data_IF_532856801832
#
_entry.id   IF_532856801832
#
_cell.length_a   1.000
_cell.length_b   1.000
_cell.length_c   1.000
_cell.angle_alpha   90.00
_cell.angle_beta   90.00
_cell.angle_gamma   90.00
#
_symmetry.space_group_name_H-M   'P 1'
#
loop_
_entity.id
_entity.type
_entity.pdbx_description
1 polymer ?
#
# COMPACT_ATOMS: atom_id res chain seq x y z
N UNK A 1 -35.14 -48.03 -46.73
CA UNK A 1 -34.50 -47.40 -47.52
C UNK A 1 -33.38 -46.50 -46.72
N UNK A 2 -32.67 -46.85 -46.13
CA UNK A 2 -31.07 -45.88 -46.71
C UNK A 2 -30.78 -44.23 -47.02
N UNK A 3 -29.98 -44.09 -46.19
CA UNK A 3 -29.08 -44.09 -46.05
C UNK A 3 -27.80 -43.71 -44.90
N UNK A 4 -26.78 -44.27 -43.84
CA UNK A 4 -26.06 -43.77 -43.06
C UNK A 4 -25.36 -42.59 -43.90
N UNK A 5 -24.18 -41.84 -43.16
CA UNK A 5 -22.66 -41.32 -43.27
C UNK A 5 -22.32 -40.73 -41.91
N UNK A 6 -21.41 -41.72 -41.40
CA UNK A 6 -20.15 -41.32 -41.09
C UNK A 6 -19.20 -40.04 -41.04
N UNK A 7 -18.17 -39.27 -40.53
CA UNK A 7 -17.03 -38.95 -41.07
C UNK A 7 -16.35 -38.90 -39.69
N UNK A 8 -15.18 -39.95 -39.63
CA UNK A 8 -14.09 -39.87 -39.49
C UNK A 8 -12.99 -38.92 -39.58
N UNK A 9 -12.15 -38.24 -39.01
CA UNK A 9 -10.96 -37.76 -39.05
C UNK A 9 -9.63 -38.10 -37.89
N UNK A 10 -9.07 -38.88 -38.11
CA UNK A 10 -8.08 -38.50 -37.17
C UNK A 10 -7.16 -37.88 -37.10
N UNK A 11 -6.11 -36.99 -36.69
CA UNK A 11 -4.35 -37.63 -36.24
C UNK A 11 -4.16 -36.79 -35.27
N UNK A 12 -3.20 -37.58 -34.82
CA UNK A 12 -1.74 -36.92 -34.36
C UNK A 12 -1.77 -36.38 -33.36
N UNK A 13 -1.05 -36.52 -31.97
CA UNK A 13 -0.12 -36.89 -31.50
C UNK A 13 1.38 -35.22 -31.93
N UNK A 14 1.48 -35.22 -30.57
CA UNK A 14 3.09 -34.85 -30.78
C UNK A 14 3.33 -34.26 -29.17
N UNK A 15 3.85 -34.65 -28.32
CA UNK A 15 4.54 -34.36 -27.18
C UNK A 15 5.42 -33.78 -27.34
N UNK A 16 5.98 -32.24 -27.24
CA UNK A 16 7.51 -31.72 -26.38
C UNK A 16 8.08 -31.70 -25.38
N UNK A 17 8.29 -32.30 -24.81
CA UNK A 17 9.07 -32.00 -23.40
C UNK A 17 9.80 -30.90 -23.49
N UNK A 18 10.27 -29.98 -22.62
CA UNK A 18 11.19 -28.95 -22.46
C UNK A 18 11.88 -28.96 -21.13
N UNK A 19 12.91 -29.29 -21.72
CA UNK A 19 14.13 -29.54 -20.43
C UNK A 19 14.48 -27.97 -20.26
N UNK A 20 14.61 -27.73 -18.90
CA UNK A 20 15.09 -26.92 -18.04
C UNK A 20 15.77 -27.25 -17.59
N UNK A 21 17.63 -26.79 -17.58
CA UNK A 21 18.46 -27.30 -16.57
C UNK A 21 18.22 -26.63 -15.22
N UNK A 22 18.78 -27.48 -14.56
CA UNK A 22 18.61 -27.06 -12.75
C UNK A 22 20.30 -26.01 -12.64
N UNK A 23 20.06 -25.14 -11.89
CA UNK A 23 21.05 -24.56 -11.58
C UNK A 23 21.50 -24.65 -10.16
N UNK A 24 22.62 -25.15 -9.23
CA UNK A 24 22.63 -25.27 -8.37
C UNK A 24 24.00 -24.56 -7.77
N UNK A 25 24.06 -23.71 -6.53
CA UNK A 25 24.83 -22.54 -6.36
C UNK A 25 26.46 -23.17 -5.67
N UNK A 26 27.12 -22.02 -6.25
CA UNK A 26 28.39 -22.21 -6.28
C UNK A 26 28.59 -21.12 -4.42
N UNK A 27 28.95 -22.04 -3.48
CA UNK A 27 29.57 -21.25 -2.03
C UNK A 27 30.69 -20.89 -2.41
N UNK A 28 30.88 -20.09 -1.09
CA UNK A 28 32.63 -20.07 -0.54
C UNK A 28 33.24 -18.73 -0.97
N UNK A 29 33.61 -17.51 0.11
CA UNK A 29 33.96 -17.18 0.75
C UNK A 29 34.61 -16.12 1.34
N UNK A 30 33.98 -16.08 2.96
CA UNK A 30 35.12 -14.95 3.92
C UNK A 30 36.00 -14.10 3.43
N UNK A 31 35.70 -12.57 3.47
CA UNK A 31 37.00 -11.91 4.54
C UNK A 31 36.50 -10.97 5.10
N UNK A 32 36.78 -11.04 6.68
CA UNK A 32 36.30 -10.19 7.87
C UNK A 32 37.06 -9.14 7.38
N UNK A 33 36.51 -7.70 7.99
CA UNK A 33 37.58 -6.94 8.42
C UNK A 33 36.59 -5.64 9.23
N UNK A 34 36.43 -5.67 11.12
CA UNK A 34 35.59 -5.01 11.62
C UNK A 34 36.81 -3.65 11.72
N UNK A 35 35.52 -2.56 12.21
CA UNK A 35 35.77 -1.58 12.85
C UNK A 35 34.99 -0.65 13.61
N UNK A 36 35.36 -0.28 15.07
CA UNK A 36 34.54 0.09 15.48
C UNK A 36 33.94 1.64 15.41
N UNK A 37 32.74 1.91 15.95
CA UNK A 37 32.33 3.60 16.30
C UNK A 37 31.12 3.52 17.43
N UNK A 38 31.82 3.77 18.41
CA UNK A 38 30.88 3.71 19.53
C UNK A 38 30.35 5.44 19.69
N UNK A 39 29.27 5.80 19.19
CA UNK A 39 28.63 7.46 19.33
C UNK A 39 27.79 7.52 20.92
N UNK A 40 28.78 7.99 21.61
CA UNK A 40 28.22 8.46 23.15
C UNK A 40 27.14 9.73 23.28
N UNK A 41 26.52 9.60 23.79
CA UNK A 41 25.57 10.79 24.04
C UNK A 41 26.24 11.13 25.55
N UNK A 42 26.32 12.52 25.70
CA UNK A 42 26.20 13.43 27.10
C UNK A 42 25.17 13.57 28.20
N UNK A 43 25.45 12.86 29.01
CA UNK A 43 24.66 13.08 30.16
C UNK A 43 24.58 14.15 31.07
N UNK A 44 23.20 14.86 31.75
CA UNK A 44 23.09 15.48 32.76
C UNK A 44 22.56 15.26 34.12
N UNK A 45 23.51 14.98 35.22
CA UNK A 45 23.30 14.27 36.47
C UNK A 45 21.94 15.10 37.21
N UNK A 46 21.87 13.79 38.35
CA UNK A 46 21.50 14.33 39.95
C UNK A 46 20.52 13.31 40.26
N UNK A 47 20.74 12.99 41.63
CA UNK A 47 21.38 13.02 42.31
C UNK A 47 20.39 12.19 43.81
N UNK A 48 21.10 11.43 44.40
CA UNK A 48 20.36 10.97 45.60
C UNK A 48 19.08 10.94 46.75
N UNK A 49 19.44 9.90 47.42
CA UNK A 49 18.21 9.00 48.51
C UNK A 49 17.79 10.22 49.19
N UNK A 50 16.80 9.43 49.59
CA UNK A 50 16.43 9.19 51.40
C UNK A 50 14.81 9.15 51.90
N UNK A 51 14.77 8.26 52.51
CA UNK A 51 13.64 7.99 53.41
C UNK A 51 13.11 8.93 54.66
N UNK A 52 12.06 8.57 54.77
CA UNK A 52 11.38 9.51 56.34
C UNK A 52 10.01 9.49 56.42
N UNK A 53 9.19 8.35 57.00
CA UNK A 53 8.76 8.37 58.66
C UNK A 53 8.36 10.21 58.59
N UNK A 54 6.96 9.82 58.91
CA UNK A 54 6.05 11.03 59.38
C UNK A 54 5.05 10.26 60.31
N UNK A 55 5.32 10.06 61.91
CA UNK A 55 4.00 9.76 62.55
C UNK A 55 3.23 11.36 62.88
N UNK A 56 2.18 11.45 63.02
CA UNK A 56 0.72 12.01 63.67
C UNK A 56 0.32 11.60 64.92
N UNK A 57 0.67 12.99 65.90
CA UNK A 57 0.37 12.37 67.26
C UNK A 57 -0.81 12.79 67.40
N UNK A 58 -1.30 12.09 68.82
CA UNK A 58 -2.59 12.15 69.89
C UNK A 58 -2.11 13.38 70.51
N UNK A 59 -3.71 13.80 70.64
CA UNK A 59 -3.80 15.23 71.51
C UNK A 59 -5.18 14.69 71.87
N UNK A 60 -5.38 14.72 73.14
CA UNK A 60 -6.57 13.89 74.05
C UNK A 60 -7.50 15.16 74.65
N UNK A 61 -8.20 14.46 74.71
CA UNK A 61 -9.29 15.03 75.78
C UNK A 61 -10.56 14.72 76.55
N UNK A 62 -10.65 14.61 77.90
CA UNK A 62 -11.53 13.82 78.31
C UNK A 62 -12.44 13.66 78.31
N UNK A 63 -13.68 12.90 78.34
CA UNK A 63 -14.72 12.28 79.10
C UNK A 63 -16.11 13.15 79.95
N UNK A 64 -17.40 12.55 79.25
CA UNK A 64 -17.86 12.26 80.49
C UNK A 64 -18.88 10.72 80.28
N UNK A 65 -18.99 9.89 81.10
CA UNK A 65 -20.15 8.83 81.24
C UNK A 65 -21.41 9.13 81.21
N UNK A 66 -21.94 8.72 80.83
CA UNK A 66 -23.62 8.77 81.33
C UNK A 66 -24.75 7.82 80.33
N UNK A 67 -25.70 6.72 79.85
CA UNK A 67 -26.01 5.94 80.59
C UNK A 67 -26.64 4.64 80.09
N UNK A 68 -26.85 3.62 80.82
CA UNK A 68 -27.75 2.28 79.97
C UNK A 68 -28.80 2.54 79.98
N UNK A 69 -28.71 2.76 78.72
CA UNK A 69 -30.46 1.83 78.40
C UNK A 69 -30.20 0.83 77.55
N UNK A 70 -31.01 -0.64 78.13
CA UNK A 70 -31.36 -1.60 77.50
C UNK A 70 -32.11 -1.43 76.41
N UNK A 71 -32.53 -1.51 75.29
CA UNK A 71 -33.04 -1.74 74.28
C UNK A 71 -32.56 -2.81 73.31
N UNK A 72 -33.62 -3.75 73.02
CA UNK A 72 -33.84 -4.96 72.53
C UNK A 72 -33.32 -5.03 71.03
N UNK A 73 -31.87 -5.57 70.93
CA UNK A 73 -31.43 -5.80 69.63
C UNK A 73 -31.90 -7.09 69.35
N UNK A 74 -32.55 -6.88 68.08
CA UNK A 74 -33.06 -7.80 66.71
C UNK A 74 -31.49 -8.50 66.64
N UNK A 75 -31.97 -9.62 66.07
CA UNK A 75 -30.60 -10.68 65.83
C UNK A 75 -30.04 -10.17 64.51
N UNK A 76 -28.65 -9.84 65.08
CA UNK A 76 -27.61 -9.49 64.23
C UNK A 76 -27.75 -11.12 62.96
N UNK A 77 -27.88 -11.09 61.82
CA UNK A 77 -27.98 -11.97 60.62
C UNK A 77 -26.01 -11.83 60.75
N UNK A 78 -25.39 -12.51 60.81
CA UNK A 78 -24.08 -12.75 60.45
C UNK A 78 -23.72 -12.78 59.13
N UNK A 79 -23.55 -11.57 58.03
CA UNK A 79 -23.47 -12.38 56.73
C UNK A 79 -21.95 -12.80 56.58
N UNK A 80 -22.38 -13.91 56.21
CA UNK A 80 -20.55 -14.79 56.04
C UNK A 80 -20.27 -13.95 54.58
N UNK A 81 -18.89 -13.88 55.10
CA UNK A 81 -18.02 -13.98 53.37
C UNK A 81 -18.46 -14.57 52.20
N UNK A 82 -18.55 -14.21 51.10
CA UNK A 82 -18.61 -15.37 50.25
C UNK A 82 -17.53 -16.24 49.84
N UNK A 83 -17.17 -17.48 50.05
CA UNK A 83 -16.42 -18.30 50.07
C UNK A 83 -15.89 -18.39 48.48
N UNK A 84 -14.95 -17.96 48.27
CA UNK A 84 -14.45 -18.21 46.68
C UNK A 84 -13.78 -19.58 46.38
N UNK A 85 -14.56 -19.99 45.47
CA UNK A 85 -14.00 -21.38 44.64
C UNK A 85 -12.35 -21.08 43.88
N UNK A 86 -11.58 -22.03 43.70
CA UNK A 86 -10.15 -22.20 43.29
C UNK A 86 -10.84 -22.59 41.48
N UNK A 87 -9.98 -21.55 40.75
CA UNK A 87 -10.21 -21.93 39.45
C UNK A 87 -8.48 -23.14 38.71
N UNK A 88 -9.15 -23.93 38.82
CA UNK A 88 -8.34 -25.25 37.95
C UNK A 88 -8.08 -25.57 36.96
N UNK A 89 -7.05 -25.32 36.14
CA UNK A 89 -6.81 -25.39 34.48
C UNK A 89 -6.77 -27.32 34.66
N UNK A 90 -7.50 -27.71 33.57
CA UNK A 90 -7.31 -29.29 33.12
C UNK A 90 -6.13 -29.47 31.91
N UNK A 91 -5.84 -30.50 31.37
CA UNK A 91 -5.55 -31.12 30.57
C UNK A 91 -6.45 -31.43 29.52
N UNK A 92 -7.12 -30.94 28.27
CA UNK A 92 -8.02 -30.86 27.74
C UNK A 92 -8.32 -32.97 27.85
N UNK A 93 -7.19 -33.56 27.61
CA UNK A 93 -7.18 -34.81 27.12
C UNK A 93 -8.22 -35.75 28.52
N UNK A 94 -8.19 -34.62 29.53
CA UNK A 94 -9.13 -35.34 30.75
C UNK A 94 -10.38 -34.93 30.63
N UNK A 95 -10.89 -34.08 29.34
CA UNK A 95 -12.12 -34.03 28.88
C UNK A 95 -12.23 -34.85 27.64
N UNK A 96 -11.90 -34.90 26.87
CA UNK A 96 -11.59 -35.45 25.89
C UNK A 96 -10.85 -36.40 25.26
N UNK A 97 -10.91 -37.81 25.09
CA UNK A 97 -10.12 -38.75 25.07
C UNK A 97 -9.52 -39.18 23.51
N UNK A 98 -9.97 -38.41 22.15
CA UNK A 98 -9.87 -38.10 21.26
C UNK A 98 -10.22 -37.02 19.99
N UNK A 99 -9.80 -36.59 19.29
CA UNK A 99 -10.29 -35.80 18.45
C UNK A 99 -11.44 -36.41 17.62
N UNK A 100 -11.42 -37.29 16.46
CA UNK A 100 -12.51 -37.38 15.89
C UNK A 100 -13.35 -38.04 16.59
N UNK A 101 -13.50 -39.19 17.28
CA UNK A 101 -14.12 -39.74 18.58
C UNK A 101 -15.52 -38.73 19.45
N UNK A 102 -14.66 -37.71 20.05
CA UNK A 102 -15.10 -36.87 21.32
C UNK A 102 -15.16 -35.68 21.35
N UNK A 103 -14.14 -34.90 20.65
CA UNK A 103 -13.73 -33.12 20.66
C UNK A 103 -14.46 -32.82 19.42
N UNK A 104 -14.55 -33.44 18.66
CA UNK A 104 -15.42 -33.03 16.73
C UNK A 104 -17.06 -33.03 17.37
N UNK A 105 -17.35 -34.12 17.57
CA UNK A 105 -18.51 -34.62 17.68
C UNK A 105 -19.11 -33.74 18.69
N UNK A 106 -18.02 -33.53 20.23
CA UNK A 106 -18.89 -32.72 21.20
C UNK A 106 -19.23 -31.26 20.67
N UNK A 107 -18.05 -30.69 19.93
CA UNK A 107 -18.15 -29.08 19.56
C UNK A 107 -19.07 -28.63 18.51
N UNK A 108 -19.33 -29.70 17.69
CA UNK A 108 -20.54 -30.04 16.76
C UNK A 108 -21.87 -29.86 17.18
N UNK A 109 -22.14 -30.16 18.23
CA UNK A 109 -23.50 -29.82 19.00
C UNK A 109 -23.63 -28.10 19.40
N UNK A 110 -25.05 -27.70 18.82
CA UNK A 110 -25.21 -26.37 18.79
C UNK A 110 -24.81 -25.50 19.87
N UNK A 111 -24.88 -26.08 21.32
CA UNK A 111 -24.90 -25.50 22.69
C UNK A 111 -23.51 -25.14 22.67
N UNK A 112 -22.63 -26.46 21.95
CA UNK A 112 -20.91 -26.01 22.90
C UNK A 112 -20.48 -25.18 20.93
N UNK A 113 -20.98 -25.55 20.03
CA UNK A 113 -20.32 -24.43 18.57
C UNK A 113 -20.86 -23.36 18.84
N UNK A 114 -22.22 -22.87 19.38
CA UNK A 114 -22.28 -21.24 19.99
C UNK A 114 -21.19 -20.86 20.59
N UNK A 115 -21.12 -21.31 22.07
CA UNK A 115 -19.73 -20.60 22.70
C UNK A 115 -18.66 -20.40 21.74
N UNK A 116 -18.15 -21.28 20.80
CA UNK A 116 -17.02 -20.57 19.80
C UNK A 116 -17.28 -19.54 19.20
N UNK A 117 -18.70 -19.39 18.63
CA UNK A 117 -19.41 -18.73 17.76
C UNK A 117 -19.42 -17.15 18.53
N UNK A 118 -20.09 -17.27 19.79
CA UNK A 118 -19.75 -16.10 20.23
C UNK A 118 -18.62 -15.27 20.86
N UNK A 119 -17.52 -16.32 21.03
CA UNK A 119 -15.90 -15.91 20.76
C UNK A 119 -15.73 -15.46 19.83
N UNK A 120 -15.95 -15.86 18.64
CA UNK A 120 -15.65 -15.27 17.23
C UNK A 120 -16.32 -14.21 16.89
N UNK A 121 -17.08 -13.79 17.45
CA UNK A 121 -18.55 -12.73 17.18
C UNK A 121 -19.21 -13.33 15.60
N UNK A 122 -19.24 -14.48 15.83
CA UNK A 122 -19.99 -15.17 14.85
C UNK A 122 -21.13 -15.30 14.82
N UNK A 123 -22.35 -14.48 13.64
CA UNK A 123 -23.37 -14.39 14.23
C UNK A 123 -24.58 -15.52 13.55
N UNK A 124 -25.48 -16.04 13.86
CA UNK A 124 -26.36 -16.94 13.55
C UNK A 124 -25.78 -17.57 12.63
N UNK A 125 -24.57 -18.56 13.15
CA UNK A 125 -23.51 -19.29 13.07
C UNK A 125 -24.48 -21.13 13.10
N UNK A 126 -24.43 -21.95 12.17
CA UNK A 126 -24.61 -22.72 12.43
C UNK A 126 -23.81 -23.97 12.01
N UNK A 127 -24.12 -25.43 12.45
CA UNK A 127 -23.14 -26.07 11.82
C UNK A 127 -24.13 -26.98 11.11
N UNK A 128 -23.42 -27.62 10.12
CA UNK A 128 -23.88 -27.97 8.92
C UNK A 128 -23.62 -29.40 8.84
N UNK A 129 -22.54 -29.84 9.13
CA UNK A 129 -22.36 -31.08 8.47
C UNK A 129 -20.66 -31.52 9.25
N UNK A 130 -20.25 -32.28 9.77
CA UNK A 130 -19.14 -32.82 10.44
C UNK A 130 -18.29 -33.74 9.10
N UNK A 131 -17.31 -33.78 9.52
CA UNK A 131 -16.22 -34.50 8.23
C UNK A 131 -16.82 -34.31 7.02
N UNK A 132 -16.88 -33.26 6.37
CA UNK A 132 -17.22 -33.09 5.09
C UNK A 132 -16.07 -32.57 3.97
N UNK A 133 -15.86 -33.93 3.03
CA UNK A 133 -15.43 -33.65 1.87
C UNK A 133 -14.93 -32.25 1.45
N UNK A 134 -13.79 -31.40 1.21
CA UNK A 134 -14.16 -30.27 0.46
C UNK A 134 -12.72 -30.81 -0.67
N UNK A 135 -13.30 -30.70 -2.03
CA UNK A 135 -12.48 -31.83 -3.01
C UNK A 135 -11.28 -32.77 -2.58
N UNK A 136 -10.31 -33.21 -2.29
CA UNK A 136 -9.44 -34.70 -1.81
C UNK A 136 -9.17 -34.28 -0.27
N UNK A 137 -10.08 -33.91 0.18
CA UNK A 137 -9.36 -33.21 1.80
C UNK A 137 -10.95 -32.90 2.40
N UNK A 138 -10.87 -33.38 4.31
CA UNK A 138 -11.70 -33.34 4.51
C UNK A 138 -11.65 -32.80 6.13
N UNK A 139 -12.68 -31.61 5.67
CA UNK A 139 -12.50 -30.12 7.03
C UNK A 139 -13.40 -31.08 8.35
N UNK A 140 -12.98 -30.97 9.74
CA UNK A 140 -13.44 -31.64 10.89
C UNK A 140 -14.92 -30.96 11.20
N UNK A 141 -15.06 -29.77 10.75
CA UNK A 141 -16.64 -29.26 10.93
C UNK A 141 -17.12 -28.26 10.09
N UNK A 142 -17.83 -27.78 9.18
CA UNK A 142 -18.06 -27.50 8.29
C UNK A 142 -19.67 -26.25 8.88
N UNK A 143 -19.73 -25.26 9.09
CA UNK A 143 -20.77 -24.33 9.37
C UNK A 143 -21.13 -23.06 8.62
N UNK A 144 -21.83 -22.46 8.63
CA UNK A 144 -22.26 -21.29 8.18
C UNK A 144 -23.01 -20.22 8.79
N UNK A 145 -22.73 -18.81 8.31
CA UNK A 145 -23.83 -17.73 8.64
C UNK A 145 -24.19 -17.05 7.71
N UNK A 146 -24.67 -15.60 7.72
CA UNK A 146 -25.01 -14.78 6.74
C UNK A 146 -24.05 -14.26 6.06
N UNK A 147 -22.43 -14.05 6.07
CA UNK A 147 -21.38 -14.17 5.21
C UNK A 147 -20.72 -14.61 4.71
N UNK A 148 -21.05 -15.95 5.05
CA UNK A 148 -20.41 -17.19 4.00
C UNK A 148 -20.13 -18.52 4.58
N UNK A 149 -19.40 -19.25 4.32
CA UNK A 149 -19.34 -20.55 4.67
C UNK A 149 -18.08 -20.73 5.81
N UNK A 150 -18.32 -21.36 7.30
CA UNK A 150 -17.24 -20.96 8.58
C UNK A 150 -16.85 -22.89 7.90
N UNK A 151 -15.43 -22.92 8.23
CA UNK A 151 -14.43 -24.06 8.18
C UNK A 151 -13.59 -24.10 9.64
N UNK A 152 -13.60 -25.11 10.22
CA UNK A 152 -13.06 -25.96 11.71
C UNK A 152 -12.28 -26.41 11.43
N UNK A 153 -10.76 -26.48 11.98
CA UNK A 153 -9.78 -27.69 11.57
C UNK A 153 -9.77 -27.79 13.46
N UNK A 154 -9.63 -28.85 14.10
CA UNK A 154 -9.52 -29.16 15.44
C UNK A 154 -8.28 -30.00 16.02
N UNK A 155 -7.74 -30.09 17.04
CA UNK A 155 -6.80 -30.68 17.28
C UNK A 155 -6.47 -30.72 19.05
N UNK A 156 -6.54 -32.18 19.88
CA UNK A 156 -6.32 -31.59 20.85
C UNK A 156 -4.69 -31.80 21.35
N UNK A 157 -4.11 -30.91 20.62
CA UNK A 157 -2.63 -30.93 20.25
C UNK A 157 -1.80 -29.69 20.04
N UNK A 158 -0.81 -29.19 20.30
CA UNK A 158 -0.42 -28.52 19.81
C UNK A 158 -0.61 -28.20 18.19
N UNK A 159 -0.71 -26.87 17.75
CA UNK A 159 -0.63 -26.71 16.09
C UNK A 159 0.52 -27.17 15.78
N UNK A 160 0.38 -28.04 13.92
CA UNK A 160 1.26 -28.82 13.33
C UNK A 160 1.52 -28.20 11.78
N UNK A 161 2.61 -28.36 11.24
CA UNK A 161 2.38 -28.08 9.66
C UNK A 161 1.58 -29.20 8.80
N UNK A 162 0.93 -29.79 9.53
CA UNK A 162 0.32 -31.04 8.91
C UNK A 162 -1.14 -30.15 8.70
N UNK A 163 -2.08 -29.82 9.96
CA UNK A 163 -2.86 -28.47 9.91
C UNK A 163 -3.25 -27.73 8.81
N UNK A 164 -2.01 -27.01 9.03
CA UNK A 164 -1.63 -25.77 8.57
C UNK A 164 -1.74 -25.86 6.94
N UNK A 165 -0.87 -27.07 6.82
CA UNK A 165 -1.19 -27.67 5.34
C UNK A 165 -2.24 -27.88 4.15
N UNK A 166 -3.47 -28.64 5.22
CA UNK A 166 -4.74 -28.81 5.10
C UNK A 166 -5.90 -27.31 5.03
N UNK A 167 -5.41 -26.52 5.71
CA UNK A 167 -5.97 -25.15 6.03
C UNK A 167 -5.61 -24.32 4.17
N UNK A 168 -4.60 -24.29 4.07
CA UNK A 168 -4.12 -23.69 2.58
C UNK A 168 -4.65 -24.51 1.68
N UNK A 169 -4.90 -25.65 1.98
CA UNK A 169 -4.96 -26.71 0.48
C UNK A 169 -6.53 -26.49 0.38
N UNK A 170 -8.00 -26.17 1.18
CA UNK A 170 -9.13 -26.08 1.39
C UNK A 170 -8.74 -24.02 0.41
N UNK A 171 -8.13 -23.59 0.39
CA UNK A 171 -7.84 -22.47 -0.28
C UNK A 171 -7.96 -22.75 -1.61
N UNK A 172 -7.38 -23.49 -1.83
CA UNK A 172 -7.56 -23.68 -3.83
C UNK A 172 -9.18 -24.62 -3.89
N UNK A 173 -9.96 -24.75 -3.11
CA UNK A 173 -11.01 -25.49 -3.61
C UNK A 173 -12.18 -24.94 -3.71
N UNK A 174 -12.16 -23.78 -2.44
CA UNK A 174 -12.93 -22.98 -2.24
C UNK A 174 -14.05 -21.95 -2.73
N UNK A 175 -15.11 -22.14 -3.23
CA UNK A 175 -15.87 -21.09 -4.07
C UNK A 175 -16.60 -20.01 -2.82
N UNK A 176 -16.20 -18.99 -2.87
CA UNK A 176 -17.24 -18.09 -1.94
C UNK A 176 -16.53 -17.60 -0.74
N UNK A 177 -17.09 -16.80 -0.16
CA UNK A 177 -16.53 -16.22 1.50
C UNK A 177 -16.17 -17.24 2.45
N UNK A 178 -15.30 -17.22 2.93
CA UNK A 178 -14.89 -18.67 3.73
C UNK A 178 -14.29 -17.80 5.39
N UNK A 179 -14.75 -18.48 6.21
CA UNK A 179 -13.92 -17.97 7.48
C UNK A 179 -13.34 -19.56 8.10
N UNK A 180 -12.36 -19.46 8.03
CA UNK A 180 -11.10 -20.83 8.40
C UNK A 180 -11.09 -20.50 9.64
N UNK A 181 -10.90 -21.20 10.87
CA UNK A 181 -10.80 -21.50 12.59
C UNK A 181 -9.87 -22.50 12.92
N UNK A 182 -8.63 -22.44 13.76
CA UNK A 182 -7.58 -23.38 13.57
C UNK A 182 -7.99 -23.62 15.24
N UNK A 183 -8.82 -24.56 15.83
CA UNK A 183 -8.59 -24.43 17.23
C UNK A 183 -7.68 -25.69 17.65
N UNK A 184 -6.85 -25.44 18.78
CA UNK A 184 -5.40 -25.95 19.39
C UNK A 184 -5.61 -26.08 20.42
N UNK A 185 -5.20 -26.91 21.42
CA UNK A 185 -4.97 -26.83 22.63
C UNK A 185 -3.60 -25.53 22.89
N UNK A 186 -2.59 -25.61 22.01
CA UNK A 186 -1.62 -24.36 21.88
C UNK A 186 -1.40 -23.65 20.33
N UNK A 187 -1.38 -22.54 19.93
CA UNK A 187 -0.84 -22.31 18.56
C UNK A 187 0.90 -21.82 19.22
N UNK A 188 1.37 -22.51 17.93
CA UNK A 188 3.08 -21.62 17.76
C UNK A 188 3.18 -20.70 17.39
N UNK A 189 4.02 -20.11 17.99
CA UNK A 189 4.13 -18.49 17.25
C UNK A 189 4.41 -18.38 15.61
N UNK A 190 5.03 -19.31 15.33
CA UNK A 190 5.06 -19.70 13.86
C UNK A 190 4.12 -19.48 12.95
N UNK A 191 3.10 -20.49 13.55
CA UNK A 191 1.94 -20.41 13.03
C UNK A 191 0.99 -19.24 13.37
N UNK A 192 1.12 -18.73 14.43
CA UNK A 192 0.42 -17.45 14.48
C UNK A 192 1.18 -16.35 13.58
N UNK A 193 1.91 -16.45 13.47
CA UNK A 193 2.89 -15.54 12.08
C UNK A 193 2.26 -15.58 11.51
N UNK A 194 2.10 -17.12 10.81
CA UNK A 194 1.44 -17.75 9.71
C UNK A 194 -0.30 -17.12 9.07
N UNK A 195 -0.95 -16.93 10.41
CA UNK A 195 -2.45 -17.18 10.28
C UNK A 195 -2.69 -15.75 9.94
N UNK A 196 -1.42 -14.62 10.53
CA UNK A 196 -1.44 -12.96 10.58
C UNK A 196 -1.25 -12.61 9.04
N UNK A 197 0.02 -13.38 8.91
CA UNK A 197 0.31 -13.51 7.18
C UNK A 197 -0.72 -13.74 6.26
N UNK A 198 -1.46 -14.58 6.58
CA UNK A 198 -3.01 -15.37 5.52
C UNK A 198 -4.00 -13.90 5.88
N UNK A 199 -4.08 -13.48 6.43
CA UNK A 199 -4.94 -12.26 6.89
C UNK A 199 -4.49 -11.12 6.11
N UNK A 200 -3.37 -11.19 6.49
CA UNK A 200 -2.85 -10.01 5.40
C UNK A 200 -2.36 -9.95 4.04
N UNK A 201 -2.39 -10.75 3.66
CA UNK A 201 -1.83 -11.62 2.10
C UNK A 201 -3.16 -11.70 1.12
N UNK A 202 -4.10 -13.00 1.91
CA UNK A 202 -5.20 -13.27 0.55
C UNK A 202 -5.81 -12.43 0.86
N UNK A 203 -7.21 -12.54 -0.07
CA UNK A 203 -8.23 -11.74 -0.48
C UNK A 203 -9.47 -11.15 0.66
N UNK A 204 -9.88 -10.52 0.54
CA UNK A 204 -11.01 -10.05 2.33
C UNK A 204 -12.07 -10.77 2.50
N UNK A 205 -12.08 -11.64 1.19
CA UNK A 205 -13.32 -12.62 1.23
C UNK A 205 -12.59 -14.14 1.68
N UNK A 206 -11.66 -14.14 2.10
CA UNK A 206 -11.20 -15.29 3.16
C UNK A 206 -10.81 -13.98 4.54
N UNK A 207 -10.81 -15.33 5.66
CA UNK A 207 -10.65 -14.85 7.02
C UNK A 207 -10.10 -15.59 8.18
N UNK A 208 -9.00 -15.83 8.67
CA UNK A 208 -8.34 -16.53 9.30
C UNK A 208 -8.30 -16.30 10.64
N UNK A 209 -8.76 -17.58 11.70
CA UNK A 209 -8.82 -17.92 12.84
C UNK A 209 -8.25 -18.79 13.37
N UNK A 210 -7.19 -18.64 14.69
CA UNK A 210 -6.64 -19.18 15.71
C UNK A 210 -7.06 -19.42 16.98
N UNK A 211 -7.34 -20.15 17.22
CA UNK A 211 -7.95 -20.38 18.82
C UNK A 211 -7.62 -21.05 19.79
N UNK A 212 -7.25 -21.56 21.22
CA UNK A 212 -6.46 -21.77 21.79
C UNK A 212 -7.26 -22.52 22.73
N UNK A 213 -7.74 -23.75 22.72
CA UNK A 213 -8.36 -24.57 23.47
C UNK A 213 -8.17 -24.51 24.86
N UNK A 214 -8.66 -23.90 25.93
CA UNK A 214 -8.37 -24.36 27.50
C UNK A 214 -9.70 -24.99 28.08
N UNK A 215 -8.94 -25.55 29.41
CA UNK A 215 -10.41 -26.35 30.16
C UNK A 215 -10.29 -26.05 31.41
N UNK A 216 -11.54 -25.86 31.85
CA UNK A 216 -10.89 -24.89 33.63
C UNK A 216 -12.15 -25.77 34.56
N UNK A 217 -12.01 -26.04 35.68
CA UNK A 217 -12.81 -26.45 36.65
C UNK A 217 -12.74 -25.49 37.53
N UNK A 218 -14.23 -25.02 37.94
CA UNK A 218 -14.08 -23.65 39.67
C UNK A 218 -14.62 -24.77 40.81
N UNK A 219 -14.33 -25.37 41.36
CA UNK A 219 -14.16 -25.85 42.85
C UNK A 219 -14.73 -27.53 42.09
N UNK A 220 -15.96 -28.04 42.47
CA UNK A 220 -16.20 -29.22 42.21
C UNK A 220 -17.67 -29.07 41.23
N UNK A 221 -17.35 -28.29 40.36
CA UNK A 221 -18.08 -27.84 38.97
C UNK A 221 -17.40 -29.00 37.61
N UNK A 222 -18.13 -28.68 36.58
CA UNK A 222 -18.14 -30.24 35.28
C UNK A 222 -16.79 -28.72 34.89
N UNK A 223 -16.20 -29.62 34.67
CA UNK A 223 -14.78 -28.96 33.17
C UNK A 223 -15.75 -28.01 32.34
N UNK A 224 -15.12 -26.92 32.07
CA UNK A 224 -15.74 -25.49 31.65
C UNK A 224 -14.67 -25.33 30.28
N UNK A 225 -14.76 -25.79 28.57
CA UNK A 225 -14.14 -24.97 27.95
C UNK A 225 -14.02 -23.22 27.82
N UNK A 226 -12.76 -23.07 27.40
CA UNK A 226 -12.79 -22.02 26.71
C UNK A 226 -11.62 -21.57 26.16
N UNK A 227 -12.19 -20.63 24.90
CA UNK A 227 -11.43 -20.40 23.81
C UNK A 227 -11.01 -19.02 23.71
N UNK A 228 -9.53 -19.36 23.34
CA UNK A 228 -8.93 -17.80 23.86
C UNK A 228 -8.18 -17.58 22.23
N UNK A 229 -9.11 -16.21 21.80
CA UNK A 229 -8.87 -15.78 20.23
C UNK A 229 -7.34 -15.30 20.08
N UNK A 230 -6.01 -16.47 19.68
CA UNK A 230 -4.83 -15.96 19.83
C UNK A 230 -4.25 -15.18 18.21
N UNK A 231 -4.83 -15.40 17.11
CA UNK A 231 -5.09 -14.57 15.97
C UNK A 231 -6.43 -14.01 15.28
N UNK A 232 -6.77 -13.48 14.81
CA UNK A 232 -8.00 -13.03 13.90
C UNK A 232 -7.85 -11.99 12.85
N UNK A 233 -8.82 -11.54 11.73
CA UNK A 233 -8.62 -10.94 10.92
C UNK A 233 -8.35 -9.16 11.58
N UNK A 234 -7.19 -8.85 11.19
CA UNK A 234 -7.35 -7.05 11.92
C UNK A 234 -8.23 -5.99 10.77
N UNK A 235 -9.22 -5.67 11.25
CA UNK A 235 -10.06 -4.67 10.34
C UNK A 235 -9.22 -3.37 10.07
N UNK A 236 -8.22 -3.04 10.39
CA UNK A 236 -6.97 -1.81 10.31
C UNK A 236 -6.30 -2.53 8.87
N UNK A 237 -5.53 -3.53 8.73
CA UNK A 237 -5.41 -3.51 7.68
C UNK A 237 -6.11 -4.45 6.45
N UNK A 238 -7.01 -4.28 6.88
CA UNK A 238 -8.06 -4.93 5.75
C UNK A 238 -8.54 -2.91 4.75
N UNK A 239 -8.92 -1.99 5.68
CA UNK A 239 -9.18 -0.84 5.00
C UNK A 239 -7.84 -0.09 4.72
N UNK A 240 -6.59 -0.26 4.86
CA UNK A 240 -5.50 0.44 5.12
C UNK A 240 -4.84 -0.37 2.95
N UNK A 241 -5.54 -1.93 2.90
CA UNK A 241 -5.60 -2.22 1.98
C UNK A 241 -6.66 -1.63 0.72
N UNK A 242 -7.58 -1.18 1.25
CA UNK A 242 -8.77 -1.07 0.14
C UNK A 242 -8.54 0.36 -0.24
N UNK A 243 -7.91 1.00 0.51
CA UNK A 243 -7.48 2.52 0.28
C UNK A 243 -6.71 2.57 -0.99
N UNK A 244 -5.54 1.78 -0.45
CA UNK A 244 -4.18 1.46 -1.44
C UNK A 244 -4.76 0.70 -2.98
N UNK A 245 -5.71 -0.23 -2.90
CA UNK A 245 -6.18 -0.72 -3.89
C UNK A 245 -7.25 0.81 -4.87
N UNK A 246 -8.08 1.02 -3.48
CA UNK A 246 -8.53 2.63 -4.38
C UNK A 246 -7.45 3.57 -5.03
N UNK A 247 -6.45 3.94 -4.34
CA UNK A 247 -5.28 4.86 -4.81
C UNK A 247 -4.71 3.99 -6.02
N UNK A 248 -4.57 2.65 -6.15
CA UNK A 248 -3.54 2.17 -7.49
C UNK A 248 -4.88 2.05 -8.49
N UNK A 249 -5.85 2.55 -8.40
CA UNK A 249 -7.17 2.24 -9.61
C UNK A 249 -7.94 3.65 -9.39
N UNK A 250 -7.12 4.59 -8.82
CA UNK A 250 -7.58 6.12 -9.36
C UNK A 250 -7.42 6.64 -10.67
N UNK A 251 -8.45 7.15 -11.50
CA UNK A 251 -7.97 7.65 -12.84
C UNK A 251 -6.64 8.62 -12.78
N UNK A 252 -6.37 9.06 -12.10
CA UNK A 252 -5.03 9.58 -11.49
C UNK A 252 -3.91 8.73 -12.25
N UNK A 253 -4.20 7.70 -11.41
CA UNK A 253 -2.71 6.71 -12.05
C UNK A 253 -2.99 6.14 -13.56
N UNK A 254 -4.09 6.02 -13.61
CA UNK A 254 -4.58 5.36 -15.17
C UNK A 254 -3.97 6.33 -15.88
N UNK A 255 -4.35 7.73 -16.02
CA UNK A 255 -3.39 8.86 -16.63
C UNK A 255 -1.85 8.99 -16.84
N UNK A 256 -1.41 8.69 -15.38
CA UNK A 256 0.18 8.71 -15.39
C UNK A 256 0.68 7.29 -16.41
N UNK A 257 0.04 5.83 -16.14
CA UNK A 257 0.39 5.11 -17.00
C UNK A 257 0.19 5.19 -18.38
N UNK A 258 -0.77 5.55 -19.25
CA UNK A 258 -0.82 6.35 -20.29
C UNK A 258 0.10 6.69 -20.52
N UNK A 259 0.92 8.51 -19.85
CA UNK A 259 1.96 8.99 -20.46
C UNK A 259 3.16 8.03 -19.69
N UNK A 260 3.25 7.26 -19.04
CA UNK A 260 4.54 6.57 -19.30
C UNK A 260 4.53 5.50 -20.62
N UNK A 261 3.91 4.95 -20.37
CA UNK A 261 3.99 3.68 -21.72
C UNK A 261 4.48 4.84 -23.24
N UNK A 262 3.46 5.96 -23.57
CA UNK A 262 3.75 6.94 -24.39
C UNK A 262 4.78 7.65 -24.45
N UNK A 263 5.71 8.02 -23.72
CA UNK A 263 6.94 8.70 -23.23
C UNK A 263 8.05 7.31 -23.24
N UNK A 264 7.59 6.18 -22.85
CA UNK A 264 8.51 4.90 -23.24
C UNK A 264 8.84 4.36 -24.63
N UNK A 265 7.77 4.66 -25.31
CA UNK A 265 7.72 4.06 -26.71
C UNK A 265 8.84 5.35 -27.80
N UNK A 266 8.29 6.54 -27.31
CA UNK A 266 8.89 7.65 -27.84
C UNK A 266 10.50 7.85 -27.23
N UNK A 267 11.17 7.36 -26.08
CA UNK A 267 12.32 6.99 -25.61
C UNK A 267 12.81 6.11 -26.65
N UNK A 268 12.82 4.91 -26.49
CA UNK A 268 13.08 3.76 -27.06
C UNK A 268 13.31 4.46 -28.80
N UNK A 269 12.49 4.93 -29.70
CA UNK A 269 12.72 5.86 -31.17
C UNK A 269 13.97 6.50 -30.67
N UNK A 270 14.47 7.92 -29.67
CA UNK A 270 15.16 8.89 -29.23
C UNK A 270 16.26 7.75 -29.46
N UNK A 271 16.50 6.85 -28.58
CA UNK A 271 17.75 6.58 -28.45
C UNK A 271 18.10 5.58 -29.17
N UNK A 272 17.01 4.87 -30.19
CA UNK A 272 17.77 4.35 -31.31
C UNK A 272 18.27 5.25 -32.63
N UNK A 273 17.64 6.89 -32.69
CA UNK A 273 18.41 7.57 -33.67
C UNK A 273 19.32 8.75 -33.46
N UNK A 274 19.54 9.07 -32.17
CA UNK A 274 19.62 9.98 -31.52
C UNK A 274 19.99 10.03 -29.93
N UNK A 275 21.52 9.34 -30.04
CA UNK A 275 21.60 8.96 -28.41
C UNK A 275 22.53 10.29 -27.43
N UNK A 276 21.78 11.69 -28.07
CA UNK A 276 22.16 12.64 -27.05
C UNK A 276 20.87 12.58 -26.26
N UNK A 277 19.69 12.53 -26.61
CA UNK A 277 18.47 12.43 -26.31
C UNK A 277 17.96 10.90 -25.48
N UNK A 278 18.98 10.42 -24.88
CA UNK A 278 19.01 9.37 -24.04
C UNK A 278 19.04 8.85 -22.77
N UNK A 279 19.30 9.53 -22.27
CA UNK A 279 19.58 10.15 -21.12
C UNK A 279 18.71 10.52 -19.85
N UNK A 280 17.42 11.06 -20.50
CA UNK A 280 16.32 11.27 -19.84
C UNK A 280 15.41 10.06 -19.72
N UNK A 281 14.91 9.77 -18.26
CA UNK A 281 13.69 8.81 -18.12
C UNK A 281 12.50 8.85 -18.51
N UNK A 282 11.66 8.25 -19.36
CA UNK A 282 10.39 8.97 -19.55
C UNK A 282 8.95 9.33 -18.32
N UNK A 283 8.94 10.76 -18.45
CA UNK A 283 7.86 10.86 -17.48
C UNK A 283 6.54 10.17 -17.31
N UNK A 284 5.78 10.19 -16.07
CA UNK A 284 4.22 10.08 -16.04
C UNK A 284 3.33 11.37 -16.07
N UNK A 285 4.12 12.54 -16.37
CA UNK A 285 3.32 13.86 -16.60
C UNK A 285 2.84 13.60 -18.06
N UNK A 286 2.45 14.69 -18.21
CA UNK A 286 2.20 15.03 -20.37
C UNK A 286 3.38 16.09 -20.99
N UNK A 287 4.50 16.57 -20.33
CA UNK A 287 5.63 16.96 -20.68
C UNK A 287 6.93 16.26 -20.45
N UNK A 288 7.60 16.02 -21.00
CA UNK A 288 9.20 16.09 -20.72
C UNK A 288 10.54 16.38 -21.16
N UNK A 289 11.17 17.16 -20.56
CA UNK A 289 11.82 17.99 -20.95
C UNK A 289 13.39 17.77 -20.64
N UNK A 290 14.35 18.16 -21.53
CA UNK A 290 15.79 17.93 -21.66
C UNK A 290 16.48 19.21 -21.70
N UNK A 291 17.66 18.58 -21.49
CA UNK A 291 18.48 19.94 -21.46
C UNK A 291 19.00 21.06 -22.95
N UNK A 292 19.10 22.04 -22.91
CA UNK A 292 19.71 22.78 -24.17
C UNK A 292 20.32 23.39 -24.23
N UNK A 293 21.77 23.69 -23.14
CA UNK A 293 23.16 23.90 -22.97
C UNK A 293 23.04 24.83 -21.94
N UNK A 294 22.32 25.47 -21.28
CA UNK A 294 22.41 26.57 -20.72
C UNK A 294 20.89 26.46 -19.77
N UNK A 295 21.50 26.15 -18.04
CA UNK A 295 20.37 26.51 -16.82
C UNK A 295 19.50 27.31 -17.19
N UNK A 296 18.65 27.31 -16.34
CA UNK A 296 17.01 27.90 -16.79
C UNK A 296 16.40 27.76 -17.98
N UNK A 297 16.90 26.83 -18.87
CA UNK A 297 16.09 26.64 -20.38
C UNK A 297 16.06 25.32 -20.69
N UNK A 298 14.27 24.86 -21.38
CA UNK A 298 14.56 23.30 -21.48
C UNK A 298 14.61 23.23 -22.70
N UNK A 299 14.28 22.17 -23.44
CA UNK A 299 14.02 21.60 -25.01
C UNK A 299 12.66 20.80 -23.82
N UNK A 300 11.36 21.04 -24.58
CA UNK A 300 10.06 19.98 -23.51
C UNK A 300 9.28 19.80 -24.99
N UNK A 301 9.22 18.41 -24.80
CA UNK A 301 8.13 17.73 -25.45
C UNK A 301 6.75 17.92 -24.31
N UNK A 302 5.54 18.35 -25.36
CA UNK A 302 3.99 18.26 -25.02
C UNK A 302 3.22 17.03 -25.44
N UNK A 303 2.60 16.72 -24.78
CA UNK A 303 1.09 15.44 -25.01
C UNK A 303 0.42 16.13 -23.92
N UNK A 304 -1.27 16.12 -25.52
CA UNK A 304 -2.19 16.52 -24.74
C UNK A 304 -3.48 15.90 -24.82
N UNK A 305 -3.53 14.51 -24.50
CA UNK A 305 -4.17 13.17 -24.58
C UNK A 305 -5.47 13.92 -24.63
N UNK A 306 -6.01 14.62 -23.81
CA UNK A 306 -7.69 15.16 -23.90
C UNK A 306 -7.86 16.16 -24.79
N UNK A 307 -7.22 17.02 -25.09
CA UNK A 307 -7.01 18.60 -25.99
C UNK A 307 -7.02 17.37 -27.85
N UNK A 308 -5.87 16.75 -27.53
CA UNK A 308 -5.31 16.23 -28.75
C UNK A 308 -4.75 16.80 -29.86
N UNK A 309 -3.67 17.26 -28.82
CA UNK A 309 -2.54 18.10 -29.67
C UNK A 309 -0.88 17.24 -29.46
N UNK A 310 -0.05 17.67 -29.67
CA UNK A 310 1.38 17.43 -29.47
C UNK A 310 2.04 18.56 -29.72
N UNK A 311 3.34 18.70 -29.14
CA UNK A 311 3.80 20.11 -29.17
C UNK A 311 5.56 19.55 -28.54
N UNK A 312 6.25 20.65 -28.95
CA UNK A 312 7.91 20.91 -28.58
C UNK A 312 7.98 22.58 -28.24
N UNK A 313 8.56 22.49 -27.81
CA UNK A 313 8.77 24.15 -27.15
C UNK A 313 10.26 24.17 -26.57
N UNK A 314 10.48 25.27 -26.57
CA UNK A 314 11.62 26.04 -25.52
C UNK A 314 11.43 27.15 -24.09
N UNK A 315 11.46 26.11 -23.14
CA UNK A 315 10.60 26.54 -21.91
C UNK A 315 12.00 27.68 -21.28
N UNK A 316 11.40 29.19 -20.77
CA UNK A 316 12.49 29.98 -19.99
C UNK A 316 12.22 29.93 -19.16
N UNK A 317 12.89 29.27 -17.96
CA UNK A 317 12.78 29.38 -16.68
C UNK A 317 13.20 30.57 -15.94
N UNK A 318 12.47 31.31 -14.94
CA UNK A 318 13.02 32.26 -14.28
C UNK A 318 12.71 33.51 -14.58
N UNK A 319 12.23 34.01 -15.86
CA UNK A 319 12.21 35.29 -17.00
C UNK A 319 11.06 35.95 -16.20
N UNK A 320 10.70 36.57 -14.81
CA UNK A 320 9.62 36.78 -14.32
C UNK A 320 9.49 38.63 -15.02
N UNK A 321 10.24 38.86 -15.21
CA UNK A 321 10.49 40.75 -16.13
C UNK A 321 10.39 40.12 -17.77
N UNK A 322 10.47 38.79 -17.81
CA UNK A 322 10.13 38.94 -19.57
C UNK A 322 11.37 39.41 -20.58
N UNK A 323 12.44 39.67 -19.82
CA UNK A 323 13.75 40.36 -20.57
C UNK A 323 14.36 39.46 -21.40
N UNK A 324 14.27 37.99 -21.20
CA UNK A 324 14.96 37.37 -22.28
C UNK A 324 14.09 36.70 -23.03
N UNK A 325 12.76 36.42 -22.98
CA UNK A 325 11.41 36.31 -24.09
C UNK A 325 11.71 37.54 -24.98
N UNK A 326 11.55 38.72 -24.62
CA UNK A 326 11.09 40.08 -25.40
C UNK A 326 12.22 40.40 -25.87
N UNK A 327 13.53 40.08 -25.54
CA UNK A 327 15.26 40.12 -26.19
C UNK A 327 15.07 38.78 -27.75
N UNK A 328 14.09 37.66 -27.22
CA UNK A 328 14.54 36.76 -28.42
C UNK A 328 13.17 37.11 -29.62
N UNK A 329 12.22 37.33 -28.86
CA UNK A 329 11.02 38.06 -29.62
C UNK A 329 11.36 38.96 -30.57
N UNK A 330 12.41 40.28 -30.43
CA UNK A 330 12.92 41.03 -31.16
C UNK A 330 13.51 40.48 -32.52
N UNK A 331 14.06 39.12 -32.29
CA UNK A 331 14.58 38.35 -33.43
C UNK A 331 13.54 37.23 -33.80
N UNK A 332 12.33 37.47 -33.78
CA UNK A 332 10.99 36.22 -34.27
C UNK A 332 11.28 36.34 -35.74
N UNK A 333 11.62 37.12 -36.46
CA UNK A 333 11.27 37.13 -38.36
C UNK A 333 12.82 35.62 -38.58
N UNK A 334 13.53 36.63 -38.16
CA UNK A 334 14.85 35.77 -38.21
C UNK A 334 14.99 34.32 -37.59
N UNK A 335 13.98 34.03 -36.32
CA UNK A 335 14.17 32.63 -35.76
C UNK A 335 12.81 31.63 -36.91
N UNK A 336 12.28 32.44 -37.14
CA UNK A 336 10.89 31.59 -37.62
C UNK A 336 11.38 31.07 -38.63
N UNK A 337 11.89 32.13 -39.82
CA UNK A 337 12.87 32.09 -41.06
C UNK A 337 13.85 30.48 -40.85
N UNK A 338 14.67 30.72 -39.68
CA UNK A 338 15.57 29.88 -39.72
C UNK A 338 14.97 28.34 -39.19
N UNK A 339 14.22 28.26 -38.29
CA UNK A 339 13.36 27.45 -37.84
C UNK A 339 12.35 26.73 -39.02
N UNK A 340 12.38 27.43 -39.80
CA UNK A 340 11.31 26.91 -41.05
C UNK A 340 9.59 27.38 -41.31
N UNK A 341 8.96 27.90 -40.13
CA UNK A 341 7.70 27.91 -39.99
C UNK A 341 7.63 28.72 -38.85
N UNK A 342 6.30 29.53 -38.72
CA UNK A 342 5.96 30.42 -37.41
C UNK A 342 5.81 29.40 -36.65
N UNK A 343 6.17 30.02 -35.49
CA UNK A 343 6.36 29.98 -33.90
C UNK A 343 5.07 30.59 -33.24
N UNK A 344 5.05 29.31 -31.75
CA UNK A 344 3.85 30.09 -31.03
C UNK A 344 4.58 30.92 -29.53
N UNK A 345 4.56 31.91 -29.53
CA UNK A 345 5.57 32.89 -28.88
C UNK A 345 4.32 32.96 -27.36
N UNK A 346 4.78 32.37 -26.12
CA UNK A 346 3.81 32.74 -25.18
C UNK A 346 4.75 33.44 -24.23
N UNK A 347 4.34 34.62 -23.92
CA UNK A 347 5.24 35.18 -22.83
C UNK A 347 4.56 34.79 -21.70
N UNK A 348 3.46 34.34 -21.53
CA UNK A 348 3.13 34.08 -20.03
C UNK A 348 2.93 35.19 -18.75
N UNK A 349 2.44 36.30 -19.19
CA UNK A 349 2.41 37.42 -18.18
C UNK A 349 1.93 37.00 -16.63
N UNK A 350 2.50 37.37 -15.79
CA UNK A 350 2.43 37.00 -14.18
C UNK A 350 2.41 35.57 -14.01
N UNK A 351 3.45 34.63 -14.98
CA UNK A 351 4.25 33.51 -14.46
C UNK A 351 5.78 33.54 -14.48
N UNK A 352 6.28 32.87 -13.97
CA UNK A 352 8.09 32.59 -13.85
C UNK A 352 8.27 32.35 -14.96
N UNK A 353 8.39 31.85 -15.84
CA UNK A 353 8.74 31.28 -17.11
C UNK A 353 7.76 31.96 -18.06
N UNK A 354 8.38 31.45 -19.62
CA UNK A 354 7.88 31.96 -20.72
C UNK A 354 8.42 31.05 -21.82
N UNK A 355 7.65 30.46 -22.97
CA UNK A 355 7.80 29.63 -23.84
C UNK A 355 7.92 30.14 -25.65
N UNK A 356 8.51 29.02 -26.72
CA UNK A 356 8.59 29.43 -27.90
C UNK A 356 8.21 28.17 -28.26
N UNK A 357 6.88 27.68 -28.57
CA UNK A 357 6.78 26.38 -28.87
C UNK A 357 6.06 26.00 -30.25
N UNK A 358 6.76 24.90 -30.98
CA UNK A 358 5.90 24.04 -32.20
C UNK A 358 4.17 23.98 -31.40
N UNK A 359 3.45 23.50 -31.78
CA UNK A 359 2.17 22.31 -31.76
C UNK A 359 1.43 21.84 -32.94
N UNK A 360 1.39 20.55 -33.26
CA UNK A 360 0.59 19.67 -34.10
C UNK A 360 -0.75 19.46 -33.38
N UNK A 361 -1.47 20.47 -33.68
CA UNK A 361 -3.21 20.05 -33.58
C UNK A 361 -3.71 18.84 -34.27
N UNK A 362 -5.02 18.77 -34.01
CA UNK A 362 -5.75 17.35 -34.29
C UNK A 362 -4.78 16.35 -34.30
N UNK A 363 -4.30 16.08 -33.34
CA UNK A 363 -3.49 14.98 -32.91
C UNK A 363 -3.66 13.95 -32.06
N UNK A 364 -4.23 12.79 -31.90
CA UNK A 364 -4.85 11.83 -30.40
C UNK A 364 -3.15 11.58 -29.73
N UNK A 365 -2.55 11.80 -29.19
CA UNK A 365 -1.76 11.65 -28.63
C UNK A 365 -2.13 9.35 -28.23
N UNK A 366 -3.30 9.22 -27.62
CA UNK A 366 -3.37 7.56 -27.02
C UNK A 366 -3.62 6.85 -28.29
N UNK A 367 -3.85 7.21 -29.59
CA UNK A 367 -3.48 5.98 -30.90
C UNK A 367 -1.90 5.77 -30.97
N UNK A 368 -1.77 4.57 -30.62
CA UNK A 368 -0.39 3.57 -30.48
C UNK A 368 -0.12 3.59 -31.83
N UNK A 369 -1.17 2.82 -32.34
CA UNK A 369 -0.07 2.61 -34.17
C UNK A 369 0.63 3.73 -34.44
N UNK A 370 0.14 5.10 -34.21
CA UNK A 370 1.02 6.38 -34.60
C UNK A 370 2.34 6.81 -33.65
N UNK A 371 2.19 6.47 -32.92
CA UNK A 371 3.55 6.31 -31.67
C UNK A 371 4.50 6.54 -32.53
N UNK A 372 5.27 5.72 -33.85
CA UNK A 372 6.53 5.95 -34.35
C UNK A 372 6.48 7.56 -35.42
N UNK A 373 5.43 7.61 -35.92
CA UNK A 373 5.13 9.00 -36.52
C UNK A 373 5.36 9.91 -35.88
N UNK A 374 5.30 10.05 -34.38
CA UNK A 374 5.44 11.14 -33.47
C UNK A 374 6.61 11.03 -33.13
N UNK A 375 7.15 10.29 -32.74
CA UNK A 375 8.43 9.98 -32.20
C UNK A 375 9.53 11.19 -33.26
N UNK A 376 9.11 10.42 -34.77
CA UNK A 376 9.84 11.03 -35.54
C UNK A 376 9.79 12.71 -35.77
N UNK A 377 8.24 12.93 -35.74
CA UNK A 377 8.28 14.20 -35.64
C UNK A 377 8.77 14.94 -34.35
N UNK A 378 8.90 14.50 -33.35
CA UNK A 378 9.44 15.11 -31.99
C UNK A 378 10.64 15.60 -32.37
N UNK A 379 11.59 14.52 -32.43
CA UNK A 379 12.96 14.40 -33.10
C UNK A 379 13.18 15.29 -34.07
N UNK A 380 12.57 15.75 -35.15
CA UNK A 380 12.92 16.49 -36.04
C UNK A 380 12.53 17.56 -35.51
N UNK A 381 11.38 18.49 -34.58
CA UNK A 381 11.17 19.35 -34.39
C UNK A 381 12.18 19.94 -32.77
N UNK A 382 12.77 18.89 -32.43
CA UNK A 382 13.93 18.85 -30.91
C UNK A 382 15.32 19.26 -32.17
N UNK A 383 15.92 18.70 -33.23
CA UNK A 383 16.87 19.31 -33.79
C UNK A 383 16.45 20.82 -34.42
N UNK A 384 15.18 21.59 -35.01
CA UNK A 384 15.39 22.55 -35.41
C UNK A 384 15.00 23.92 -33.95
N UNK A 385 14.53 23.21 -33.18
CA UNK A 385 14.29 23.71 -31.32
C UNK A 385 16.43 24.31 -31.35
N UNK A 386 17.01 22.83 -31.25
CA UNK A 386 18.42 23.37 -31.12
C UNK A 386 19.14 23.95 -31.54
N UNK A 387 18.64 24.09 -33.33
CA UNK A 387 19.65 25.08 -34.16
C UNK A 387 19.52 26.28 -33.45
N UNK A 388 17.64 26.42 -33.88
CA UNK A 388 17.64 28.00 -33.60
C UNK A 388 18.02 28.96 -32.32
N UNK A 389 18.50 27.96 -31.38
CA UNK A 389 18.43 28.32 -29.99
C UNK A 389 19.68 28.12 -29.09
N UNK A 390 20.20 27.36 -29.14
CA UNK A 390 21.05 27.03 -28.93
C UNK A 390 22.38 28.12 -28.66
N UNK A 391 22.81 28.76 -29.98
CA UNK A 391 23.70 29.78 -30.09
C UNK A 391 23.51 30.88 -29.66
N UNK A 392 22.04 31.35 -29.64
CA UNK A 392 20.78 32.32 -29.39
C UNK A 392 20.92 32.59 -27.64
N UNK A 393 20.60 31.01 -26.90
CA UNK A 393 20.79 31.16 -25.49
C UNK A 393 21.92 31.18 -25.62
N UNK A 394 23.48 30.72 -25.23
CA UNK A 394 24.59 30.46 -25.44
C UNK A 394 25.06 31.91 -25.15
N UNK A 395 24.83 32.81 -26.17
CA UNK A 395 25.61 34.37 -26.01
C UNK A 395 24.89 35.20 -25.39
N UNK A 396 23.65 35.09 -24.67
CA UNK A 396 22.52 35.63 -23.85
C UNK A 396 23.70 36.19 -22.94
N UNK A 397 23.58 37.72 -22.58
CA UNK A 397 24.28 38.02 -21.27
C UNK A 397 22.80 38.76 -19.89
N UNK A 398 22.29 37.65 -19.64
CA UNK A 398 20.70 38.11 -19.11
C UNK A 398 21.21 39.26 -17.70
N UNK A 399 23.05 39.66 -17.53
CA UNK A 399 22.65 40.53 -16.27
C UNK A 399 22.44 41.67 -16.87
N UNK A 400 23.08 42.06 -18.12
CA UNK A 400 23.26 43.27 -18.99
C UNK A 400 21.78 43.65 -19.33
N UNK A 401 20.90 42.61 -20.05
CA UNK A 401 19.53 42.67 -20.30
C UNK A 401 18.85 43.16 -19.19
N UNK A 402 19.19 42.73 -17.66
CA UNK A 402 18.83 42.90 -16.31
C UNK A 402 18.92 44.27 -16.38
N UNK A 403 20.19 45.09 -16.53
CA UNK A 403 20.38 46.33 -16.10
C UNK A 403 19.85 47.59 -17.68
N UNK A 404 19.77 47.29 -18.41
CA UNK A 404 19.14 47.53 -19.88
C UNK A 404 17.58 48.28 -19.24
N UNK A 405 16.93 46.90 -19.04
CA UNK A 405 15.15 46.82 -18.38
C UNK A 405 15.36 47.89 -17.01
N UNK A 406 15.77 47.68 -15.94
CA UNK A 406 16.34 48.97 -14.28
C UNK A 406 16.86 50.19 -15.12
N UNK A 407 16.94 49.84 -15.94
CA UNK A 407 17.67 51.92 -16.44
C UNK A 407 15.75 52.91 -16.58
N UNK A 408 15.67 53.43 -15.85
CA UNK A 408 14.68 55.06 -16.38
C UNK A 408 15.14 55.31 -17.71
N UNK A 409 14.46 55.36 -18.71
CA UNK A 409 14.24 56.06 -20.13
C UNK A 409 14.40 56.99 -19.65
N UNK A 410 15.13 57.66 -19.87
CA UNK A 410 15.42 59.43 -20.21
C UNK A 410 14.08 60.55 -20.90
N UNK A 411 13.65 60.59 -19.86
CA UNK A 411 12.40 62.13 -20.15
C UNK A 411 13.16 62.70 -21.84
N UNK A 412 12.18 62.39 -22.88
CA UNK A 412 12.15 63.57 -23.98
C UNK A 412 11.18 64.62 -22.99
N UNK A 413 11.25 65.15 -22.40
CA UNK A 413 10.21 66.35 -22.44
C UNK A 413 10.96 67.46 -23.29
N UNK A 414 9.96 66.87 -24.41
CA UNK A 414 9.78 68.42 -25.26
C UNK A 414 9.59 69.96 -24.22
N UNK A 415 9.76 71.12 -24.60
CA UNK A 415 9.67 72.10 -24.00
C UNK A 415 8.87 72.78 -24.87
N UNK A 416 7.34 72.98 -24.31
CA UNK A 416 6.14 73.72 -24.54
C UNK A 416 6.56 75.34 -25.10
N UNK A 417 6.65 76.21 -25.98
CA UNK A 417 6.73 77.33 -26.44
C UNK A 417 6.30 78.39 -25.31
N UNK A 418 6.44 79.51 -24.87
CA UNK A 418 5.82 80.55 -24.26
C UNK A 418 5.31 81.38 -25.21
N UNK A 419 4.06 81.62 -25.03
CA UNK A 419 3.02 82.49 -25.93
C UNK A 419 2.90 83.62 -24.22
N UNK A 420 3.68 84.91 -24.69
CA UNK A 420 3.19 86.34 -24.56
C UNK A 420 2.21 86.33 -25.11
#
# INVERSE_FOLDING_TARGET
MVLRRRVRRANRQRRWHRHCPVARPAAERLAETGDSAVHRRPGVRSGCRHTRHFAVARAGRQRPAREAHRGSAGGAVSVDKPSLAHLKRLEPREAWQSESGDFTPWLARDENFQVLAETLHFTEAVVESTERAIGSFSADIVARDRDGTILIENQLEQTDHTHLGQILTYLSGLDGPTKVVWVATRIRDEHRAAVDWLNANTPDEYSFFAVELEVYRIGNSPAAPYFHVAARPNEWSRHARARTREIAESPQNERQQKYLAYWSSIAKYLSEHDPHFSGAAPPKDHWWSFGIGRTHFSLTLLSAMRDKWIGAEVFIARDEDKIIFDHLFAQRSAIESEFGGALEWERLDGQKGSRIAIRKRSIDPAEVKRWPERAAWYLEQMHRLRRCFTQRIRELDIDALREANNSPSSSTSTPSPRLD
#
